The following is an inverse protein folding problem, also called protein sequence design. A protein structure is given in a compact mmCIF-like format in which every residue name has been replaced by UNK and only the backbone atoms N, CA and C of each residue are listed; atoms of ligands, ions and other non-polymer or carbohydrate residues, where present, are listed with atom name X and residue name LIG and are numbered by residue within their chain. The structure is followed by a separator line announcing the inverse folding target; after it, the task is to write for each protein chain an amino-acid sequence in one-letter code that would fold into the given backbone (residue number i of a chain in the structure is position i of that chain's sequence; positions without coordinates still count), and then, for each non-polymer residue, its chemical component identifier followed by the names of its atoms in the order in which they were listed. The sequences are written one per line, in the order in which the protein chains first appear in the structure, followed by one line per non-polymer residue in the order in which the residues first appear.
data_IF_958286935909
#
_entry.id   IF_958286935909
#
_cell.length_a   1.000
_cell.length_b   1.000
_cell.length_c   1.000
_cell.angle_alpha   90.00
_cell.angle_beta   90.00
_cell.angle_gamma   90.00
#
_symmetry.space_group_name_H-M   'P 1'
#
loop_
_entity.id
_entity.type
_entity.pdbx_description
1 polymer ?
#
# COMPACT_ATOMS: atom_id res chain seq x y z
N UNK A 1 31.78 -2.97 -0.59
CA UNK A 1 32.34 -3.10 0.26
C UNK A 1 30.42 -3.73 1.14
N UNK A 2 30.22 -4.45 1.49
CA UNK A 2 29.18 -4.72 2.43
C UNK A 2 28.98 -3.69 3.84
N UNK A 3 28.36 -3.54 3.90
CA UNK A 3 27.57 -2.77 4.89
C UNK A 3 27.53 -3.64 6.25
N UNK A 4 28.54 -3.99 7.18
CA UNK A 4 28.09 -4.73 8.22
C UNK A 4 27.44 -3.61 8.99
N UNK A 5 26.17 -3.69 9.04
CA UNK A 5 25.67 -3.11 10.26
C UNK A 5 25.32 -3.69 10.96
N UNK A 6 25.81 -3.18 12.48
CA UNK A 6 26.24 -4.22 13.62
C UNK A 6 25.10 -4.90 13.78
N UNK A 7 24.91 -6.11 13.84
CA UNK A 7 23.81 -7.06 14.30
C UNK A 7 23.89 -6.62 16.29
N UNK A 8 22.62 -6.18 16.46
CA UNK A 8 22.16 -5.58 17.87
C UNK A 8 22.48 -6.98 18.89
N UNK A 9 23.01 -7.47 19.57
CA UNK A 9 23.29 -8.98 20.28
C UNK A 9 22.76 -8.74 21.74
N UNK A 10 21.74 -7.67 21.55
CA UNK A 10 20.90 -7.54 23.07
C UNK A 10 19.86 -8.16 22.73
N UNK A 11 19.78 -8.42 23.66
CA UNK A 11 17.74 -8.70 23.86
C UNK A 11 17.13 -7.94 23.90
N UNK A 12 16.07 -7.77 22.69
CA UNK A 12 15.33 -6.44 22.78
C UNK A 12 14.18 -6.68 23.68
N UNK A 13 14.20 -5.85 24.93
CA UNK A 13 13.17 -5.65 25.69
C UNK A 13 12.09 -6.01 25.33
N UNK A 14 10.43 -6.64 25.52
CA UNK A 14 9.32 -6.42 24.82
C UNK A 14 8.94 -5.05 25.54
N UNK A 15 8.43 -3.98 24.61
CA UNK A 15 7.33 -2.77 25.01
C UNK A 15 6.44 -3.46 25.04
N UNK A 16 5.54 -2.97 26.34
CA UNK A 16 4.30 -3.55 26.66
C UNK A 16 3.32 -2.62 25.99
N UNK A 17 2.44 -3.53 25.37
CA UNK A 17 1.17 -2.71 24.71
C UNK A 17 0.68 -1.67 25.24
N UNK A 18 0.59 -0.81 24.42
CA UNK A 18 -0.24 0.88 25.02
C UNK A 18 -1.30 0.94 24.30
N UNK A 19 -2.51 0.90 24.93
CA UNK A 19 -4.03 1.71 24.70
C UNK A 19 -3.74 3.16 24.46
N UNK A 20 -4.51 3.66 23.71
CA UNK A 20 -4.21 4.80 23.17
C UNK A 20 -5.38 5.99 24.78
N UNK A 21 -4.81 6.65 25.16
CA UNK A 21 -5.49 7.65 26.42
C UNK A 21 -6.33 8.89 25.63
N UNK A 22 -7.50 8.54 25.42
CA UNK A 22 -8.81 9.38 25.00
C UNK A 22 -8.86 10.33 25.78
N UNK A 23 -8.49 10.60 26.70
CA UNK A 23 -8.42 11.56 27.72
C UNK A 23 -7.79 12.74 27.21
N UNK A 24 -6.84 12.35 26.45
CA UNK A 24 -5.94 13.57 25.53
C UNK A 24 -6.49 14.18 24.44
N UNK A 25 -7.56 13.49 24.45
CA UNK A 25 -8.18 13.78 22.74
C UNK A 25 -8.76 14.78 22.42
N UNK A 26 -8.05 16.22 23.23
CA UNK A 26 -9.41 17.27 23.83
C UNK A 26 -8.41 18.22 23.38
N UNK A 27 -7.52 18.67 22.20
CA UNK A 27 -7.09 19.80 21.27
C UNK A 27 -8.24 20.27 20.77
N UNK A 28 -7.66 21.64 20.71
CA UNK A 28 -8.69 22.92 19.75
C UNK A 28 -8.12 23.46 18.65
N UNK A 29 -8.54 24.00 18.04
CA UNK A 29 -7.76 25.21 16.51
C UNK A 29 -6.45 25.84 17.67
N UNK A 30 -7.11 26.28 18.50
CA UNK A 30 -6.07 27.73 19.58
C UNK A 30 -5.40 26.80 20.17
N UNK A 31 -5.66 25.29 20.47
CA UNK A 31 -4.09 24.92 21.82
C UNK A 31 -4.28 23.48 20.81
N UNK A 32 -2.89 22.90 20.37
CA UNK A 32 -2.41 22.71 19.42
C UNK A 32 -1.23 21.50 20.93
N UNK A 33 -1.16 19.97 20.31
CA UNK A 33 0.27 19.88 21.00
C UNK A 33 1.00 18.72 20.08
N UNK A 34 2.31 19.00 20.27
CA UNK A 34 2.91 17.24 19.42
C UNK A 34 2.73 16.29 19.54
N UNK A 35 2.12 16.25 21.13
CA UNK A 35 1.57 14.69 22.17
C UNK A 35 0.51 14.21 21.33
N UNK A 36 -0.68 14.64 20.66
CA UNK A 36 -1.58 13.71 20.39
C UNK A 36 -1.07 13.18 19.05
N UNK A 37 -0.38 13.84 18.11
CA UNK A 37 0.07 12.63 16.73
C UNK A 37 0.59 11.97 17.41
N UNK A 38 1.48 11.72 18.51
CA UNK A 38 1.65 10.59 18.55
C UNK A 38 1.19 9.86 19.53
N UNK A 39 0.04 10.32 20.83
CA UNK A 39 -1.06 9.63 20.98
C UNK A 39 -1.99 8.33 20.09
N UNK A 40 -2.20 9.25 19.33
CA UNK A 40 -2.79 8.69 17.77
C UNK A 40 -2.21 7.87 16.94
N UNK A 41 -0.95 7.63 17.01
CA UNK A 41 -0.18 6.39 16.56
C UNK A 41 -0.48 5.13 17.95
N UNK A 42 -0.40 5.00 18.55
CA UNK A 42 -0.76 3.97 19.64
C UNK A 42 -2.15 3.46 19.21
N UNK A 43 -1.66 2.25 19.08
CA UNK A 43 -2.57 1.20 18.23
C UNK A 43 -3.07 1.27 16.35
N UNK A 44 -2.81 2.62 16.28
CA UNK A 44 -2.33 2.42 14.65
C UNK A 44 -1.91 1.59 13.93
N UNK A 45 -1.75 1.30 12.80
CA UNK A 45 -2.11 0.29 11.74
C UNK A 45 -1.42 0.61 10.48
N UNK A 46 -0.48 0.75 10.09
CA UNK A 46 0.35 1.34 8.51
C UNK A 46 -0.07 0.30 7.62
N UNK A 47 -1.14 0.59 6.66
CA UNK A 47 -1.31 -0.45 5.86
C UNK A 47 -0.84 -0.67 4.71
N UNK A 48 0.10 0.32 4.40
CA UNK A 48 1.09 0.03 3.17
C UNK A 48 2.43 0.78 3.32
N UNK A 49 3.24 -0.65 3.92
CA UNK A 49 5.05 -0.45 3.67
C UNK A 49 5.80 -1.06 3.14
N UNK A 50 6.67 -0.45 2.55
CA UNK A 50 7.59 -0.36 1.59
C UNK A 50 9.09 -0.80 2.26
N UNK A 51 8.79 -2.02 3.30
CA UNK A 51 10.53 -2.35 3.89
C UNK A 51 11.67 -2.66 3.25
N UNK A 52 11.51 -3.05 2.12
CA UNK A 52 12.36 -4.40 1.07
C UNK A 52 12.17 -5.25 1.51
N UNK A 53 12.71 -6.55 0.64
CA UNK A 53 13.98 -5.97 -0.37
C UNK A 53 13.56 -5.01 -1.93
N UNK A 54 14.56 -4.28 -1.82
CA UNK A 54 14.49 -3.33 -2.83
C UNK A 54 15.51 -3.30 -3.87
N UNK A 55 15.32 -2.63 -4.98
CA UNK A 55 16.96 -2.85 -5.50
C UNK A 55 17.79 -1.79 -5.24
N UNK A 56 19.09 -2.37 -5.58
CA UNK A 56 20.37 -1.31 -5.37
C UNK A 56 20.53 -0.06 -5.59
N UNK A 57 19.64 0.66 -7.26
CA UNK A 57 19.28 1.61 -7.77
C UNK A 57 18.05 2.17 -6.78
N UNK A 58 17.63 1.61 -5.77
CA UNK A 58 16.48 2.72 -4.83
C UNK A 58 16.33 2.22 -3.32
N UNK A 59 17.82 2.10 -2.84
CA UNK A 59 17.83 1.33 -1.73
C UNK A 59 16.89 2.37 -0.81
N UNK A 60 16.45 1.16 0.57
CA UNK A 60 15.27 1.44 1.04
C UNK A 60 15.80 2.72 2.53
N UNK A 61 14.51 3.09 2.78
CA UNK A 61 14.95 4.30 3.96
C UNK A 61 15.38 2.82 5.18
N UNK A 62 14.61 2.20 5.44
CA UNK A 62 14.82 1.14 6.28
C UNK A 62 14.59 -0.36 6.03
N UNK A 63 15.24 -1.14 6.79
CA UNK A 63 14.69 -2.83 6.25
C UNK A 63 13.47 -3.42 7.26
N UNK A 64 12.79 -4.47 7.21
CA UNK A 64 11.41 -4.34 7.49
C UNK A 64 11.90 -4.76 9.08
N UNK A 65 12.87 -5.32 9.99
CA UNK A 65 13.29 -5.41 11.40
C UNK A 65 13.34 -4.36 11.79
N UNK A 66 13.79 -2.73 11.21
CA UNK A 66 14.48 -1.86 11.60
C UNK A 66 12.56 -0.60 11.79
N UNK A 67 12.12 -0.90 10.77
CA UNK A 67 10.67 -0.39 10.47
C UNK A 67 9.67 -1.13 11.72
N UNK A 68 10.10 -2.24 12.24
CA UNK A 68 8.92 -2.88 12.82
C UNK A 68 9.26 -2.48 14.32
N UNK A 69 10.96 -2.57 14.88
CA UNK A 69 10.85 -1.97 15.79
C UNK A 69 11.01 -0.23 15.93
N UNK A 70 11.17 0.42 15.12
CA UNK A 70 9.65 2.14 14.85
C UNK A 70 9.06 2.02 15.26
N UNK A 71 8.03 1.31 15.10
CA UNK A 71 6.45 0.74 14.94
C UNK A 71 6.18 0.04 16.10
N UNK A 72 6.92 -0.66 16.37
CA UNK A 72 6.97 -1.38 18.10
C UNK A 72 6.99 -0.24 19.20
N UNK A 73 7.86 0.65 19.13
CA UNK A 73 8.80 1.73 20.18
C UNK A 73 7.45 3.02 20.11
N UNK A 74 6.83 2.67 19.31
CA UNK A 74 5.93 4.06 19.05
C UNK A 74 4.13 3.69 19.58
N UNK A 75 4.39 2.53 19.83
CA UNK A 75 2.95 1.43 19.90
C UNK A 75 1.86 1.58 19.01
N UNK A 76 2.31 1.11 18.04
CA UNK A 76 1.24 1.01 16.74
C UNK A 76 1.16 -0.59 16.75
N UNK A 77 -0.27 -0.98 16.38
CA UNK A 77 -0.36 -2.43 16.28
C UNK A 77 0.08 -2.72 15.17
N UNK A 78 -0.07 -2.61 14.06
CA UNK A 78 0.96 -3.56 13.12
C UNK A 78 1.50 -2.63 12.03
N UNK A 79 2.31 -3.01 11.33
CA UNK A 79 2.10 -2.86 10.25
C UNK A 79 2.24 -3.92 9.32
N UNK A 80 1.81 -3.28 7.56
CA UNK A 80 1.72 -4.13 6.45
C UNK A 80 2.51 -4.30 5.49
N UNK A 81 3.51 -5.08 4.86
CA UNK A 81 4.61 -5.07 4.20
C UNK A 81 4.16 -5.28 2.82
N UNK A 82 4.58 -4.32 1.69
CA UNK A 82 4.05 -4.52 0.42
C UNK A 82 5.78 -4.64 -0.56
N UNK A 83 5.50 -5.71 -1.25
CA UNK A 83 7.19 -5.94 -1.84
C UNK A 83 7.23 -5.90 -3.16
N UNK A 84 7.30 -5.16 -3.53
CA UNK A 84 7.51 -4.66 -5.37
C UNK A 84 8.02 -6.27 -6.47
N UNK A 85 8.83 -6.87 -5.57
CA UNK A 85 9.79 -7.91 -6.19
C UNK A 85 9.06 -9.27 -5.18
N UNK A 86 7.82 -9.48 -4.69
CA UNK A 86 7.19 -10.67 -4.41
C UNK A 86 6.37 -10.89 -2.74
N UNK A 87 7.05 -11.44 -2.21
CA UNK A 87 6.03 -12.67 -1.02
C UNK A 87 6.31 -11.41 -0.06
N UNK A 88 5.70 -10.42 0.30
CA UNK A 88 5.55 -9.34 1.63
C UNK A 88 5.55 -10.15 2.95
N UNK A 89 4.48 -11.25 2.72
CA UNK A 89 4.08 -12.14 3.66
C UNK A 89 5.10 -13.32 4.11
N UNK A 90 6.19 -13.90 3.54
CA UNK A 90 7.29 -13.96 4.10
C UNK A 90 8.43 -13.22 5.14
N UNK A 91 8.30 -12.03 4.34
CA UNK A 91 9.17 -11.01 4.86
C UNK A 91 8.52 -10.51 6.63
N UNK A 92 6.82 -10.42 6.56
CA UNK A 92 6.57 -10.05 7.82
C UNK A 92 6.94 -11.86 9.14
N UNK A 93 6.80 -13.15 8.16
CA UNK A 93 6.59 -14.04 8.82
C UNK A 93 8.06 -13.90 9.62
N UNK A 94 9.42 -13.45 8.98
CA UNK A 94 10.45 -13.35 9.43
C UNK A 94 10.47 -12.08 10.44
N UNK A 95 9.82 -11.04 10.28
CA UNK A 95 9.87 -9.71 10.96
C UNK A 95 9.06 -10.63 12.59
N UNK A 96 8.10 -11.29 12.77
CA UNK A 96 7.10 -11.57 13.69
C UNK A 96 7.99 -12.77 14.33
N UNK A 97 9.09 -13.33 13.95
CA UNK A 97 9.71 -13.91 15.33
C UNK A 97 10.83 -13.43 15.56
N UNK A 98 11.42 -12.34 15.05
CA UNK A 98 12.70 -11.28 15.86
C UNK A 98 12.16 -9.70 16.13
N UNK A 99 10.99 -9.69 16.26
CA UNK A 99 10.84 -8.02 16.58
C UNK A 99 9.51 -8.28 17.89
N UNK A 100 9.79 -8.61 19.17
CA UNK A 100 8.75 -8.42 20.25
C UNK A 100 7.92 -6.99 20.20
N UNK A 101 6.32 -7.32 20.41
CA UNK A 101 5.55 -6.06 20.79
C UNK A 101 4.80 -5.67 19.49
N UNK A 102 5.46 -6.31 18.30
CA UNK A 102 4.17 -5.78 17.04
C UNK A 102 4.39 -7.35 16.22
N UNK A 103 2.82 -7.28 15.80
CA UNK A 103 2.97 -8.67 14.92
C UNK A 103 2.72 -7.92 13.37
N UNK A 104 3.10 -8.33 12.44
CA UNK A 104 3.14 -7.48 10.90
C UNK A 104 2.74 -8.73 9.96
N UNK A 105 2.00 -7.72 8.78
CA UNK A 105 0.89 -8.97 8.04
C UNK A 105 1.92 -8.39 6.76
N UNK A 106 1.64 -9.27 5.50
CA UNK A 106 1.97 -9.29 4.16
C UNK A 106 1.09 -9.28 3.17
N UNK A 107 1.19 -9.31 1.79
CA UNK A 107 0.70 -10.02 0.52
C UNK A 107 1.49 -10.79 -0.48
N UNK A 108 0.96 -10.71 -1.48
CA UNK A 108 1.43 -10.95 -2.76
C UNK A 108 1.54 -9.92 -4.00
N UNK A 109 2.15 -9.42 -4.54
CA UNK A 109 1.67 -8.63 -5.71
C UNK A 109 2.26 -9.30 -6.77
N UNK A 110 1.16 -8.97 -7.80
CA UNK A 110 1.28 -10.01 -9.13
C UNK A 110 2.10 -8.93 -10.47
N UNK A 111 3.19 -8.90 -9.90
CA UNK A 111 3.72 -7.93 -11.12
C UNK A 111 4.78 -8.89 -12.02
N UNK A 112 4.82 -8.26 -13.43
CA UNK A 112 5.53 -8.87 -14.26
C UNK A 112 6.66 -10.18 -14.41
N UNK A 113 7.62 -9.43 -13.48
CA UNK A 113 8.75 -10.12 -12.88
C UNK A 113 8.24 -11.44 -12.11
N UNK A 114 6.82 -11.59 -11.90
CA UNK A 114 6.61 -12.96 -11.29
C UNK A 114 5.75 -13.57 -12.70
N UNK A 115 5.40 -12.94 -14.12
CA UNK A 115 4.96 -13.74 -15.03
C UNK A 115 3.67 -13.02 -14.75
N UNK A 116 3.31 -11.55 -14.32
CA UNK A 116 1.63 -11.04 -14.38
C UNK A 116 0.76 -11.86 -13.66
N UNK A 117 -0.43 -12.73 -14.35
CA UNK A 117 -1.69 -13.01 -13.49
C UNK A 117 -0.92 -14.25 -13.49
N UNK A 118 -0.75 -15.10 -12.35
CA UNK A 118 0.08 -16.71 -11.99
C UNK A 118 -0.77 -17.18 -10.59
N UNK A 119 -1.62 -17.67 -11.05
CA UNK A 119 -2.22 -18.74 -10.32
C UNK A 119 -1.42 -19.66 -9.35
N UNK A 120 0.07 -19.87 -9.75
CA UNK A 120 0.56 -20.92 -8.68
C UNK A 120 1.45 -20.01 -8.09
N UNK A 121 1.98 -19.12 -8.10
CA UNK A 121 2.46 -17.70 -7.58
C UNK A 121 1.54 -17.49 -5.94
N UNK A 122 -0.03 -17.16 -6.87
CA UNK A 122 -1.08 -17.03 -5.78
C UNK A 122 -1.21 -18.34 -4.56
N UNK A 123 -1.65 -19.09 -5.33
CA UNK A 123 -1.58 -20.53 -4.67
C UNK A 123 -0.23 -21.07 -3.24
N UNK A 124 1.15 -20.21 -4.06
CA UNK A 124 2.28 -20.44 -2.89
C UNK A 124 2.05 -19.64 -2.20
N UNK A 125 1.87 -18.45 -2.10
CA UNK A 125 1.15 -17.11 -1.16
C UNK A 125 0.41 -17.13 -0.13
N UNK A 126 -0.43 -17.84 -0.61
CA UNK A 126 -1.74 -18.25 0.35
C UNK A 126 -1.37 -19.31 1.27
N UNK A 127 -0.94 -20.19 0.93
CA UNK A 127 -0.02 -21.57 2.18
C UNK A 127 1.15 -21.24 2.89
N UNK A 128 1.54 -19.85 2.94
CA UNK A 128 2.81 -19.51 4.22
C UNK A 128 2.54 -19.15 5.13
N UNK A 129 3.33 -19.61 5.70
CA UNK A 129 3.16 -19.98 7.47
C UNK A 129 2.82 -18.26 8.22
N UNK A 130 1.61 -17.93 8.59
CA UNK A 130 1.39 -17.14 9.29
C UNK A 130 0.12 -16.01 8.66
N UNK A 131 0.66 -16.74 7.14
CA UNK A 131 -0.56 -16.34 5.99
C UNK A 131 -0.42 -15.06 5.09
N UNK A 132 -0.97 -15.30 4.19
CA UNK A 132 -0.89 -14.20 3.19
C UNK A 132 -2.43 -13.17 3.91
N UNK A 133 -2.55 -11.87 3.72
CA UNK A 133 -3.68 -11.06 3.88
C UNK A 133 -4.12 -10.46 2.86
N UNK A 134 -3.61 -10.35 1.66
CA UNK A 134 -3.89 -9.80 0.16
C UNK A 134 -3.31 -10.17 -1.14
N UNK A 135 -3.61 -9.86 -1.29
CA UNK A 135 -3.62 -10.38 -3.22
C UNK A 135 -3.83 -9.22 -4.31
N UNK A 136 -2.47 -8.52 -4.48
CA UNK A 136 -2.65 -7.21 -5.54
C UNK A 136 -2.20 -7.58 -6.87
N UNK A 137 -3.16 -6.73 -7.73
CA UNK A 137 -3.16 -7.09 -9.12
C UNK A 137 -1.79 -6.19 -9.82
N UNK A 138 -0.96 -5.73 -9.03
CA UNK A 138 0.64 -5.34 -9.72
C UNK A 138 0.30 -3.74 -9.17
N UNK A 139 1.21 -3.33 -9.72
CA UNK A 139 2.05 -1.83 -9.66
C UNK A 139 2.05 -1.57 -10.58
N UNK A 140 3.73 -1.08 -11.06
CA UNK A 140 4.17 -0.27 -12.09
C UNK A 140 4.03 -1.27 -13.69
N UNK A 141 3.57 -2.77 -13.37
CA UNK A 141 4.08 -3.58 -14.41
C UNK A 141 2.37 -4.06 -14.55
N UNK A 142 1.00 -3.39 -14.07
CA UNK A 142 0.03 -3.44 -14.99
C UNK A 142 -0.61 -2.45 -15.85
N UNK A 143 -0.86 -3.07 -17.22
CA UNK A 143 -1.00 -2.89 -18.40
C UNK A 143 -1.00 -1.29 -18.46
N UNK A 144 -1.92 -0.68 -17.18
CA UNK A 144 -2.52 0.20 -17.09
C UNK A 144 -1.51 1.69 -17.11
N UNK A 145 -0.13 0.87 -15.67
CA UNK A 145 0.75 1.88 -15.45
C UNK A 145 2.53 2.00 -16.36
N UNK A 146 2.50 0.17 -17.09
CA UNK A 146 3.55 -0.10 -18.08
C UNK A 146 3.23 0.81 -19.25
N UNK A 147 1.57 1.15 -19.93
CA UNK A 147 1.86 1.97 -21.18
C UNK A 147 2.04 3.13 -20.87
N UNK A 148 2.20 4.09 -19.81
CA UNK A 148 2.39 5.65 -19.42
C UNK A 148 3.31 5.90 -18.41
N UNK A 149 4.36 4.91 -18.08
CA UNK A 149 5.72 5.16 -17.31
C UNK A 149 6.49 5.56 -18.83
N UNK A 150 7.63 6.68 -18.42
CA UNK A 150 7.87 7.89 -19.29
C UNK A 150 9.33 7.65 -18.88
N UNK A 151 10.43 7.86 -19.95
CA UNK A 151 11.38 8.49 -19.90
C UNK A 151 11.68 10.32 -20.07
N UNK A 152 13.08 10.76 -19.86
CA UNK A 152 13.14 11.91 -20.97
C UNK A 152 13.67 12.03 -21.70
N UNK A 153 13.71 11.88 -23.66
CA UNK A 153 14.08 12.16 -24.31
C UNK A 153 13.91 13.63 -24.98
N UNK A 154 15.13 14.48 -24.70
CA UNK A 154 15.39 16.20 -25.64
C UNK A 154 14.14 16.76 -24.63
N UNK A 155 14.43 17.03 -23.14
CA UNK A 155 13.31 17.09 -22.56
C UNK A 155 11.93 17.11 -22.47
N UNK A 156 11.51 16.33 -22.98
CA UNK A 156 10.36 15.32 -23.56
C UNK A 156 9.64 14.08 -22.69
N UNK A 157 8.79 14.19 -21.82
CA UNK A 157 8.13 12.83 -21.19
C UNK A 157 7.98 11.74 -22.72
N UNK A 158 8.42 10.66 -23.25
CA UNK A 158 8.32 9.70 -23.63
C UNK A 158 8.13 8.10 -23.47
N UNK A 159 6.74 7.68 -23.17
CA UNK A 159 6.28 6.40 -22.79
C UNK A 159 7.46 5.57 -22.75
N UNK A 160 7.92 4.68 -21.92
CA UNK A 160 8.60 3.37 -22.12
C UNK A 160 8.31 2.55 -23.70
N UNK A 161 7.53 2.17 -23.98
CA UNK A 161 6.55 1.68 -25.06
C UNK A 161 7.00 2.09 -26.50
N UNK A 162 7.25 3.56 -26.42
CA UNK A 162 6.65 4.58 -27.75
C UNK A 162 8.97 4.65 -27.89
N UNK A 163 9.85 4.64 -26.64
CA UNK A 163 10.55 4.96 -26.54
C UNK A 163 12.06 4.13 -26.68
N UNK A 164 11.77 2.75 -26.20
CA UNK A 164 11.99 1.56 -26.35
C UNK A 164 11.52 0.19 -26.71
N UNK A 165 11.76 -0.25 -27.87
CA UNK A 165 10.86 -1.80 -28.29
C UNK A 165 10.84 -2.72 -27.88
N UNK A 166 12.02 -2.93 -27.19
CA UNK A 166 12.43 -4.15 -26.00
C UNK A 166 11.26 -3.91 -24.81
N UNK A 167 10.75 -2.77 -24.65
CA UNK A 167 9.90 -2.63 -23.52
C UNK A 167 8.33 -3.20 -23.67
N UNK A 168 8.52 -2.83 -24.73
CA UNK A 168 6.87 -3.16 -25.67
C UNK A 168 6.78 -4.85 -25.90
N UNK A 169 7.91 -4.92 -26.05
CA UNK A 169 7.92 -6.81 -26.79
C UNK A 169 8.17 -7.91 -25.40
N UNK A 170 8.71 -7.18 -24.75
CA UNK A 170 9.01 -8.03 -23.17
C UNK A 170 8.01 -7.53 -21.75
N UNK A 171 7.65 -6.32 -21.68
CA UNK A 171 7.22 -6.04 -20.78
C UNK A 171 5.28 -5.93 -20.86
N UNK A 172 5.21 -5.37 -21.84
CA UNK A 172 3.36 -5.08 -22.33
C UNK A 172 2.63 -6.54 -22.38
N UNK A 173 3.28 -7.80 -22.31
CA UNK A 173 2.66 -8.98 -23.01
C UNK A 173 2.46 -9.79 -21.49
N UNK A 174 3.18 -9.57 -20.51
CA UNK A 174 3.16 -9.97 -19.21
C UNK A 174 2.46 -9.28 -18.64
N UNK A 175 2.55 -8.21 -18.40
CA UNK A 175 1.59 -6.97 -18.12
C UNK A 175 0.14 -7.24 -17.39
N UNK A 176 0.00 -7.14 -15.96
CA UNK A 176 -1.28 -7.20 -15.49
C UNK A 176 -2.79 -7.02 -15.96
N UNK A 177 -3.53 -7.26 -16.56
CA UNK A 177 -4.70 -6.43 -17.15
C UNK A 177 -5.93 -7.16 -16.85
N UNK A 178 -7.25 -6.72 -16.37
CA UNK A 178 -8.51 -6.98 -16.33
C UNK A 178 -9.49 -6.64 -17.26
N UNK A 179 -10.00 -8.21 -18.32
CA UNK A 179 -10.82 -7.98 -19.38
C UNK A 179 -12.44 -7.08 -18.58
N UNK A 180 -12.59 -5.87 -19.64
CA UNK A 180 -13.42 -5.01 -19.08
C UNK A 180 -14.49 -5.98 -19.64
N UNK A 181 -14.78 -6.44 -20.39
CA UNK A 181 -16.00 -7.18 -20.91
C UNK A 181 -15.88 -8.77 -21.30
N UNK A 182 -16.75 -9.80 -21.42
CA UNK A 182 -16.72 -10.66 -21.45
C UNK A 182 -15.98 -12.17 -20.64
N UNK A 183 -15.60 -13.05 -21.04
CA UNK A 183 -15.56 -14.54 -19.76
C UNK A 183 -13.82 -14.21 -19.23
N UNK A 184 -13.51 -13.76 -18.07
CA UNK A 184 -11.87 -13.78 -17.89
C UNK A 184 -11.41 -15.15 -18.05
N UNK A 185 -9.82 -15.20 -17.89
CA UNK A 185 -9.52 -16.14 -18.08
C UNK A 185 -9.62 -17.66 -16.97
N UNK A 186 -8.79 -18.70 -17.05
CA UNK A 186 -8.64 -19.60 -16.43
C UNK A 186 -7.94 -19.44 -15.03
N UNK A 187 -7.12 -18.87 -15.29
CA UNK A 187 -6.12 -17.88 -14.70
C UNK A 187 -6.57 -17.23 -13.80
N UNK A 188 -7.32 -16.22 -14.34
CA UNK A 188 -8.37 -15.03 -13.16
C UNK A 188 -9.15 -16.16 -12.38
N UNK A 189 -9.73 -17.00 -13.17
CA UNK A 189 -10.93 -17.59 -12.56
C UNK A 189 -10.21 -18.80 -10.73
N UNK A 190 -9.14 -19.05 -11.41
CA UNK A 190 -8.50 -19.64 -9.89
C UNK A 190 -7.66 -18.95 -9.05
N UNK A 191 -7.28 -17.73 -9.61
CA UNK A 191 -7.14 -16.91 -8.19
C UNK A 191 -7.92 -16.37 -7.83
N UNK A 192 -8.93 -15.80 -8.05
CA UNK A 192 -10.40 -15.26 -7.74
C UNK A 192 -11.33 -15.85 -6.96
N UNK A 193 -10.88 -17.43 -7.17
CA UNK A 193 -11.78 -18.36 -6.52
C UNK A 193 -10.93 -19.12 -5.23
N UNK A 194 -9.63 -18.57 -5.53
CA UNK A 194 -8.45 -18.87 -4.31
C UNK A 194 -8.76 -18.07 -2.86
N UNK A 195 -8.82 -16.46 -3.34
CA UNK A 195 -9.31 -15.49 -2.65
C UNK A 195 -10.47 -15.43 -1.90
N UNK A 196 -11.57 -15.91 -2.82
CA UNK A 196 -13.09 -16.54 -1.98
C UNK A 196 -13.02 -17.33 -0.90
N UNK A 197 -12.61 -18.30 -1.30
CA UNK A 197 -12.26 -19.07 -0.26
C UNK A 197 -11.66 -18.55 1.16
N UNK A 198 -10.58 -17.72 1.22
CA UNK A 198 -10.09 -16.93 2.30
C UNK A 198 -10.26 -15.85 3.17
N UNK A 199 -11.77 -15.75 3.95
CA UNK A 199 -12.18 -14.28 4.00
C UNK A 199 -10.90 -13.43 5.09
N UNK A 200 -10.09 -13.74 5.65
CA UNK A 200 -8.58 -12.96 5.99
C UNK A 200 -8.32 -12.51 4.88
N UNK A 201 -8.10 -12.63 3.37
CA UNK A 201 -7.68 -12.20 2.59
C UNK A 201 -8.38 -11.08 1.71
N UNK A 202 -7.93 -10.24 1.18
CA UNK A 202 -8.48 -9.15 0.78
C UNK A 202 -8.08 -9.37 -0.46
N UNK A 203 -8.84 -8.98 -1.46
CA UNK A 203 -8.39 -8.28 -3.43
C UNK A 203 -7.89 -7.19 -2.86
N UNK A 204 -6.94 -6.60 -3.53
CA UNK A 204 -6.46 -5.32 -3.82
C UNK A 204 -6.27 -4.88 -5.20
N UNK A 205 -6.68 -4.10 -5.91
CA UNK A 205 -6.91 -3.74 -7.13
C UNK A 205 -5.59 -3.49 -7.55
N UNK A 206 -4.33 -3.14 -7.10
CA UNK A 206 -3.02 -2.68 -7.40
C UNK A 206 -3.58 -1.67 -8.64
N UNK A 207 -2.80 -1.01 -9.58
CA UNK A 207 -2.60 0.14 -9.86
C UNK A 207 -3.15 -0.19 -11.78
N UNK A 208 -4.60 -1.01 -11.83
CA UNK A 208 -5.05 -1.23 -12.89
C UNK A 208 -5.73 -0.09 -13.13
N UNK A 209 -6.44 -0.11 -14.47
CA UNK A 209 -7.70 1.79 -14.79
C UNK A 209 -9.01 1.35 -14.22
N UNK A 210 -9.33 2.32 -14.23
CA UNK A 210 -10.30 3.18 -12.89
C UNK A 210 -11.19 1.74 -13.82
N UNK A 211 -11.50 1.14 -14.86
CA UNK A 211 -12.88 0.43 -15.36
C UNK A 211 -12.59 -0.83 -15.05
N UNK A 212 -10.67 -1.17 -14.84
CA UNK A 212 -10.87 -2.51 -14.63
C UNK A 212 -10.84 -2.93 -13.01
N UNK A 213 -10.51 -2.15 -11.96
CA UNK A 213 -10.62 -1.75 -10.98
C UNK A 213 -12.44 -1.56 -10.65
N UNK A 214 -13.40 -1.15 -11.24
CA UNK A 214 -14.65 -1.45 -11.01
C UNK A 214 -15.44 -2.63 -11.65
N UNK A 215 -14.68 -3.31 -12.37
CA UNK A 215 -14.71 -4.55 -13.23
C UNK A 215 -14.12 -6.04 -12.30
N UNK A 216 -13.40 -5.39 -11.06
CA UNK A 216 -12.86 -6.59 -10.05
C UNK A 216 -13.55 -6.08 -9.38
N UNK A 217 -13.99 -5.21 -8.70
CA UNK A 217 -15.26 -5.41 -7.59
C UNK A 217 -17.07 -5.83 -8.34
N UNK A 218 -17.06 -5.73 -9.62
CA UNK A 218 -18.44 -6.85 -10.00
C UNK A 218 -17.79 -8.03 -9.47
N UNK A 219 -16.63 -8.43 -10.01
CA UNK A 219 -16.05 -10.10 -10.25
C UNK A 219 -16.26 -10.47 -8.63
N UNK A 220 -15.49 -9.66 -8.02
CA UNK A 220 -15.08 -9.88 -6.33
C UNK A 220 -16.83 -10.35 -5.45
N UNK A 221 -17.75 -9.49 -6.52
CA UNK A 221 -19.12 -9.77 -5.59
C UNK A 221 -19.61 -10.99 -6.18
N UNK A 222 -19.59 -11.14 -7.67
CA UNK A 222 -19.65 -12.66 -8.64
C UNK A 222 -19.16 -14.00 -7.44
N UNK A 223 -17.79 -13.58 -7.36
CA UNK A 223 -17.17 -14.64 -6.46
C UNK A 223 -17.39 -15.08 -5.15
N UNK A 224 -18.13 -13.78 -4.41
CA UNK A 224 -18.45 -13.77 -2.92
C UNK A 224 -17.01 -12.90 -2.33
N UNK A 225 -15.87 -12.37 -2.68
CA UNK A 225 -14.77 -12.05 -1.97
C UNK A 225 -15.47 -10.66 -0.85
N UNK A 226 -15.34 -11.11 0.00
CA UNK A 226 -15.50 -10.36 1.12
C UNK A 226 -14.73 -8.94 1.45
N UNK A 227 -13.87 -9.07 0.95
CA UNK A 227 -13.01 -7.41 0.97
C UNK A 227 -12.23 -6.97 -0.15
N UNK A 228 -12.41 -6.01 -0.39
CA UNK A 228 -11.64 -5.25 -1.79
C UNK A 228 -11.36 -4.13 -1.49
N UNK A 229 -10.13 -3.58 -1.33
CA UNK A 229 -9.10 -2.81 -1.03
C UNK A 229 -9.01 -1.83 -2.66
N UNK A 230 -9.61 -1.05 -3.12
CA UNK A 230 -9.56 0.17 -4.48
C UNK A 230 -7.72 0.58 -3.82
N UNK A 231 -6.87 0.59 -4.28
CA UNK A 231 -5.42 1.40 -4.10
C UNK A 231 -5.58 2.47 -4.83
N UNK A 232 -5.18 3.28 -3.91
CA UNK A 232 -4.90 4.87 -4.21
C UNK A 232 -6.00 5.10 -4.91
N UNK A 233 -7.36 5.02 -4.94
CA UNK A 233 -8.22 5.25 -5.38
C UNK A 233 -8.35 5.28 -6.73
N UNK A 234 -7.45 4.25 -7.63
CA UNK A 234 -7.15 3.96 -8.72
C UNK A 234 -6.25 4.43 -9.30
N UNK A 235 -5.17 4.85 -8.68
CA UNK A 235 -4.39 5.85 -8.61
C UNK A 235 -4.71 7.37 -9.27
N UNK A 236 -5.75 8.17 -8.30
CA UNK A 236 -5.71 9.32 -8.33
C UNK A 236 -6.70 9.57 -9.97
N UNK A 237 -7.44 8.91 -10.16
CA UNK A 237 -8.40 9.03 -11.45
C UNK A 237 -9.50 8.72 -11.62
N UNK A 238 -9.92 8.22 -10.29
CA UNK A 238 -11.64 7.86 -9.64
C UNK A 238 -11.90 9.25 -9.62
N UNK A 239 -13.06 9.41 -10.04
CA UNK A 239 -13.93 10.57 -9.30
C UNK A 239 -14.51 10.34 -7.90
N UNK A 240 -15.22 11.38 -6.83
CA UNK A 240 -15.93 11.33 -5.92
C UNK A 240 -16.71 10.02 -6.06
N UNK A 241 -17.76 10.20 -7.02
CA UNK A 241 -18.94 9.48 -7.31
C UNK A 241 -18.36 8.18 -7.55
N UNK A 242 -17.93 7.75 -8.00
CA UNK A 242 -17.33 6.48 -8.14
C UNK A 242 -16.91 6.07 -7.20
N UNK A 243 -16.01 6.72 -6.32
CA UNK A 243 -15.59 5.99 -4.84
C UNK A 243 -16.38 5.95 -3.97
N UNK A 244 -17.56 6.62 -3.97
CA UNK A 244 -18.86 6.66 -3.21
C UNK A 244 -19.84 5.64 -3.85
N UNK A 245 -19.74 4.97 -4.80
CA UNK A 245 -20.38 3.71 -5.63
C UNK A 245 -19.77 2.93 -4.89
N UNK A 246 -18.22 2.30 -4.83
CA UNK A 246 -17.52 1.39 -4.40
C UNK A 246 -17.73 1.15 -3.00
N UNK A 247 -17.29 2.35 -2.34
CA UNK A 247 -17.87 2.44 -0.59
C UNK A 247 -19.11 1.70 -0.59
N UNK A 248 -20.36 2.29 -1.12
CA UNK A 248 -21.49 2.04 -0.63
C UNK A 248 -21.53 0.43 -1.20
N UNK A 249 -20.64 -0.05 -1.53
CA UNK A 249 -20.72 -1.63 -2.01
C UNK A 249 -19.88 -2.38 -1.04
N UNK A 250 -18.99 -1.63 -0.21
CA UNK A 250 -18.64 -2.41 1.29
C UNK A 250 -16.79 -2.46 0.92
N UNK A 251 -16.49 -1.73 -0.66
CA UNK A 251 -15.34 -1.56 -1.05
C UNK A 251 -14.44 -0.78 0.07
N UNK A 252 -13.29 -1.62 0.84
CA UNK A 252 -12.26 -0.32 1.25
C UNK A 252 -11.69 0.74 0.45
N UNK A 253 -10.93 2.00 0.12
CA UNK A 253 -10.29 2.79 -0.45
C UNK A 253 -9.22 2.88 0.47
N UNK A 254 -8.33 2.63 -0.30
CA UNK A 254 -6.77 2.95 -0.12
C UNK A 254 -6.79 4.53 0.33
N UNK A 255 -5.75 5.49 1.18
CA UNK A 255 -5.56 6.72 0.78
C UNK A 255 -3.75 6.64 2.14
N UNK A 256 -3.28 6.77 1.11
CA UNK A 256 -1.76 6.70 1.34
C UNK A 256 -1.13 8.02 1.51
N UNK A 257 -0.33 8.72 2.53
CA UNK A 257 0.62 9.37 2.82
C UNK A 257 1.15 10.01 1.10
N UNK A 258 1.94 8.83 0.17
CA UNK A 258 2.47 9.17 -1.13
C UNK A 258 1.56 10.13 -1.76
N UNK A 259 0.10 9.96 -1.88
CA UNK A 259 -0.83 10.32 -2.92
C UNK A 259 -0.74 12.03 -2.98
N UNK A 260 0.28 12.79 -1.91
CA UNK A 260 -0.10 14.52 -1.99
C UNK A 260 1.40 14.94 -0.90
N UNK A 261 1.83 13.87 -0.37
CA UNK A 261 3.03 14.10 0.36
C UNK A 261 4.11 13.09 -0.16
N UNK A 262 5.03 13.37 -1.27
CA UNK A 262 6.02 12.64 -2.03
C UNK A 262 7.17 13.73 -2.60
N UNK A 263 8.31 12.90 -2.24
CA UNK A 263 9.65 13.71 -2.94
C UNK A 263 9.66 13.32 -4.50
N UNK A 264 10.08 14.79 -5.23
CA UNK A 264 9.96 14.83 -6.39
C UNK A 264 11.53 13.88 -6.95
N UNK A 265 11.63 12.89 -6.95
CA UNK A 265 12.56 11.88 -7.57
C UNK A 265 11.87 11.09 -8.23
N UNK A 266 13.27 10.82 -9.07
CA UNK A 266 12.94 9.74 -10.57
C UNK A 266 12.65 8.58 -9.81
N UNK A 267 11.98 7.70 -10.89
CA UNK A 267 11.28 6.67 -9.83
C UNK A 267 12.08 5.38 -10.90
N UNK A 268 13.02 4.41 -9.81
CA UNK A 268 13.71 3.40 -10.09
C UNK A 268 14.03 2.50 -9.20
N UNK A 269 12.68 2.34 -8.53
CA UNK A 269 12.26 1.01 -7.95
C UNK A 269 11.83 -0.30 -8.04
N UNK A 270 11.38 -0.09 -9.57
CA UNK A 270 10.63 -1.66 -9.88
C UNK A 270 12.08 -1.81 -11.15
N UNK A 271 12.05 -1.33 -11.88
CA UNK A 271 13.30 -1.80 -13.31
C UNK A 271 14.39 -1.64 -12.94
N UNK A 272 14.88 -2.48 -13.70
CA UNK A 272 16.63 -2.97 -12.72
C UNK A 272 17.40 -2.07 -14.07
N UNK A 273 17.21 -1.60 -15.21
CA UNK A 273 17.64 -1.15 -16.43
C UNK A 273 17.38 0.70 -16.09
N UNK A 274 18.51 1.16 -16.59
CA UNK A 274 18.58 2.67 -15.88
C UNK A 274 17.99 3.34 -16.79
N UNK A 275 17.60 2.87 -17.98
CA UNK A 275 16.62 3.67 -19.23
C UNK A 275 15.26 3.45 -18.95
N UNK A 276 14.83 2.59 -18.17
CA UNK A 276 13.35 2.84 -17.32
C UNK A 276 13.61 3.43 -16.28
N UNK A 277 14.08 4.20 -16.02
CA UNK A 277 13.91 5.07 -14.57
C UNK A 277 12.70 5.80 -14.90
N UNK A 278 11.69 6.01 -14.25
CA UNK A 278 10.31 7.09 -14.56
C UNK A 278 10.71 8.37 -14.21
N UNK A 279 10.62 8.89 -14.96
CA UNK A 279 10.30 10.65 -14.73
C UNK A 279 9.34 11.18 -15.24
N UNK A 280 8.43 10.37 -14.34
CA UNK A 280 6.85 11.32 -13.86
C UNK A 280 5.77 11.35 -14.60
N UNK A 281 5.57 10.60 -15.37
CA UNK A 281 4.51 10.36 -15.96
C UNK A 281 3.28 9.98 -15.58
N UNK A 282 3.39 8.72 -14.93
CA UNK A 282 2.87 7.96 -13.69
C UNK A 282 2.41 8.51 -13.01
N UNK A 283 2.75 9.15 -11.87
CA UNK A 283 2.32 9.83 -10.74
C UNK A 283 2.18 11.23 -11.10
N UNK A 284 1.38 11.71 -12.23
CA UNK A 284 1.06 12.90 -12.27
C UNK A 284 0.53 13.60 -10.60
N UNK A 285 0.81 14.65 -10.92
CA UNK A 285 0.43 15.21 -9.36
C UNK A 285 -0.97 16.13 -8.81
N UNK A 286 -1.50 14.71 -8.92
CA UNK A 286 -2.94 14.84 -9.26
C UNK A 286 -3.91 14.80 -8.13
N UNK A 287 -3.27 15.11 -7.09
CA UNK A 287 -3.23 15.17 -5.56
C UNK A 287 -2.72 16.55 -4.88
N UNK A 288 -3.25 17.03 -3.89
CA UNK A 288 -2.83 17.87 -2.69
C UNK A 288 -3.13 17.55 -1.23
N UNK A 289 -3.00 17.58 -0.19
CA UNK A 289 -3.56 17.67 0.90
C UNK A 289 -5.22 18.24 1.27
N UNK A 290 -5.31 19.49 0.56
CA UNK A 290 -6.56 19.61 0.73
C UNK A 290 -7.92 19.31 -0.16
N UNK A 291 -7.13 18.62 -1.77
CA UNK A 291 -8.36 17.83 -2.62
C UNK A 291 -8.34 16.78 -1.66
N UNK A 292 -6.93 15.68 -1.23
CA UNK A 292 -7.38 14.45 -0.67
C UNK A 292 -8.39 14.49 0.83
N UNK A 293 -8.23 15.40 1.32
CA UNK A 293 -9.26 16.00 2.48
C UNK A 293 -10.32 16.23 2.08
N UNK A 294 -10.59 16.69 1.38
CA UNK A 294 -12.09 16.97 0.80
C UNK A 294 -12.38 15.46 0.26
N UNK A 295 -11.93 14.86 -0.49
CA UNK A 295 -12.73 13.67 -1.34
C UNK A 295 -13.12 12.88 0.83
N UNK A 296 -11.86 12.60 1.48
CA UNK A 296 -12.44 11.63 1.94
C UNK A 296 -13.76 12.59 2.73
N UNK A 297 -13.82 13.46 3.30
CA UNK A 297 -15.26 14.20 3.64
C UNK A 297 -16.15 13.86 3.19
N UNK A 298 -16.36 14.06 1.61
CA UNK A 298 -17.01 13.76 0.83
C UNK A 298 -17.82 12.16 0.61
N UNK A 299 -17.18 11.40 0.62
CA UNK A 299 -17.10 9.65 0.22
C UNK A 299 -17.41 9.45 2.12
N UNK A 300 -16.96 9.86 2.84
CA UNK A 300 -17.01 9.20 4.01
C UNK A 300 -15.97 8.22 4.66
N UNK A 301 -15.46 8.31 6.05
CA UNK A 301 -14.22 7.96 6.70
C UNK A 301 -14.82 6.28 6.71
N UNK A 302 -15.80 5.91 7.09
CA UNK A 302 -15.99 4.70 7.34
C UNK A 302 -15.33 3.61 6.44
N UNK A 303 -15.11 3.96 5.17
CA UNK A 303 -14.85 2.79 4.28
C UNK A 303 -13.28 3.99 3.92
N UNK A 304 -12.17 4.31 4.45
CA UNK A 304 -10.61 4.49 4.07
C UNK A 304 -10.08 4.13 5.26
N UNK A 305 -9.08 3.81 4.37
CA UNK A 305 -7.97 2.62 4.90
C UNK A 305 -6.30 3.33 4.93
N UNK A 306 -6.05 3.85 6.03
CA UNK A 306 -4.81 4.70 5.93
C UNK A 306 -3.57 4.17 5.72
N UNK A 307 -2.88 4.43 5.03
CA UNK A 307 -0.95 4.07 5.13
C UNK A 307 -0.07 4.92 4.57
N UNK A 308 1.12 4.48 4.65
CA UNK A 308 2.16 5.68 4.30
C UNK A 308 2.26 5.21 2.29
N UNK A 309 2.89 4.24 2.38
CA UNK A 309 3.45 3.74 0.88
C UNK A 309 4.41 4.01 0.54
N UNK A 310 5.29 4.42 2.18
CA UNK A 310 6.77 4.99 2.10
C UNK A 310 7.48 3.79 2.59
N UNK A 311 8.82 4.11 2.19
CA UNK A 311 9.95 3.27 1.89
C UNK A 311 10.94 3.67 1.17
N UNK A 312 11.01 4.69 0.23
CA UNK A 312 12.11 5.00 -0.68
C UNK A 312 13.13 5.48 0.00
N UNK A 313 14.47 6.18 0.02
CA UNK A 313 15.12 6.49 0.05
C UNK A 313 15.44 8.08 0.76
N UNK A 314 14.32 8.33 -0.36
CA UNK A 314 13.88 10.12 0.18
C UNK A 314 12.89 10.76 0.75
N UNK A 315 12.29 9.22 1.04
CA UNK A 315 10.88 10.07 1.93
C UNK A 315 11.33 9.60 4.11
N UNK A 316 10.79 9.92 4.30
CA UNK A 316 11.35 9.91 6.14
C UNK A 316 10.91 8.43 6.40
N UNK A 317 11.05 8.00 7.46
CA UNK A 317 10.32 6.72 8.45
C UNK A 317 9.30 6.61 7.71
N UNK A 318 8.49 5.29 7.72
CA UNK A 318 6.92 5.05 7.83
C UNK A 318 6.38 5.60 9.36
N UNK A 319 6.69 5.25 10.19
CA UNK A 319 6.38 5.90 11.21
C UNK A 319 6.32 7.23 10.94
N UNK A 320 7.52 8.04 10.74
CA UNK A 320 6.97 9.70 10.90
C UNK A 320 6.58 10.29 10.10
N UNK A 321 5.86 8.81 8.52
CA UNK A 321 5.64 9.51 7.70
C UNK A 321 3.82 9.42 8.30
N UNK A 322 3.47 8.44 8.77
CA UNK A 322 2.01 8.04 9.39
C UNK A 322 2.02 9.60 10.72
N UNK A 323 3.17 9.49 11.51
CA UNK A 323 2.94 10.83 12.09
C UNK A 323 2.46 11.88 11.75
N UNK A 324 3.21 12.59 10.63
CA UNK A 324 2.99 13.65 9.65
C UNK A 324 1.60 13.68 8.69
N UNK A 325 1.43 12.30 8.51
CA UNK A 325 -0.09 12.46 7.99
C UNK A 325 -1.33 12.76 9.00
N UNK A 326 -1.34 11.79 10.37
CA UNK A 326 -2.04 12.23 11.73
C UNK A 326 -1.95 13.52 11.36
N UNK A 327 -1.14 14.32 11.82
CA UNK A 327 -0.54 16.16 12.40
C UNK A 327 -1.52 16.84 11.63
N UNK A 328 -1.23 16.49 10.26
CA UNK A 328 -2.13 17.14 8.74
C UNK A 328 -3.27 16.97 9.04
N UNK A 329 -3.76 15.67 8.97
CA UNK A 329 -5.27 15.50 9.61
C UNK A 329 -5.88 16.50 10.83
N UNK A 330 -5.04 16.40 11.87
CA UNK A 330 -5.76 17.07 12.89
C UNK A 330 -5.77 18.68 12.50
N UNK A 331 -5.00 19.46 11.21
CA UNK A 331 -4.56 20.46 11.23
C UNK A 331 -5.75 20.80 10.08
N UNK A 332 -6.25 19.93 9.09
CA UNK A 332 -7.51 19.95 8.38
C UNK A 332 -8.58 19.53 9.31
N UNK A 333 -8.68 19.41 10.68
CA UNK A 333 -9.77 19.70 11.51
C UNK A 333 -10.74 18.05 11.66
N UNK A 334 -10.01 16.67 11.65
CA UNK A 334 -10.34 15.81 11.53
C UNK A 334 -10.62 15.45 13.08
N UNK A 335 -11.50 14.58 13.91
CA UNK A 335 -11.52 14.45 14.92
C UNK A 335 -10.23 13.48 15.21
N UNK A 336 -10.16 13.13 16.41
CA UNK A 336 -8.77 12.74 16.59
C UNK A 336 -9.88 11.26 15.98
N UNK A 337 -11.40 10.75 16.61
CA UNK A 337 -11.73 9.78 16.66
C UNK A 337 -11.87 9.22 14.97
N UNK A 338 -12.00 10.15 14.37
CA UNK A 338 -12.41 10.27 12.54
C UNK A 338 -10.92 9.57 12.06
N UNK A 339 -10.05 10.16 12.52
CA UNK A 339 -8.61 9.65 12.83
C UNK A 339 -8.59 8.53 12.96
N UNK A 340 -8.34 8.12 14.11
CA UNK A 340 -8.55 6.53 14.66
C UNK A 340 -8.87 5.74 13.79
N UNK A 341 -10.41 6.19 13.50
CA UNK A 341 -11.54 5.02 12.91
C UNK A 341 -10.14 4.61 11.19
N UNK A 342 -9.42 5.75 10.65
CA UNK A 342 -9.08 5.53 9.79
C UNK A 342 -8.04 4.29 9.78
N UNK A 343 -7.13 5.15 10.95
CA UNK A 343 -5.47 4.56 10.86
C UNK A 343 -5.56 3.28 11.86
N UNK A 344 -6.84 2.94 12.85
CA UNK A 344 -6.75 1.81 13.33
C UNK A 344 -7.68 0.64 13.23
N UNK A 345 -9.11 1.05 13.25
CA UNK A 345 -10.43 0.30 13.49
C UNK A 345 -10.21 -0.60 11.61
N UNK A 346 -10.61 0.65 10.88
CA UNK A 346 -10.79 -0.05 9.09
C UNK A 346 -9.34 -1.02 8.67
N UNK A 347 -7.98 -0.71 9.16
CA UNK A 347 -7.31 -1.53 8.62
C UNK A 347 -7.19 -2.43 9.41
N UNK A 348 -7.40 -2.56 10.44
CA UNK A 348 -7.71 -3.79 11.46
C UNK A 348 -8.82 -4.95 10.75
N UNK A 349 -10.39 -3.90 10.40
CA UNK A 349 -11.37 -4.93 9.83
C UNK A 349 -10.60 -5.49 8.95
N UNK A 350 -10.28 -4.26 7.71
CA UNK A 350 -9.43 -5.13 6.48
C UNK A 350 -8.43 -6.44 6.92
N UNK A 351 -7.77 -6.18 7.24
CA UNK A 351 -6.85 -7.50 7.48
C UNK A 351 -7.07 -8.76 8.50
N UNK A 352 -8.38 -8.05 8.96
CA UNK A 352 -8.65 -9.80 9.63
C UNK A 352 -8.45 -9.46 10.92
N UNK A 353 -7.80 -8.76 11.58
CA UNK A 353 -7.51 -8.38 13.00
C UNK A 353 -9.33 -8.20 13.71
N UNK A 354 -9.19 -8.98 14.60
CA UNK A 354 -10.12 -8.91 15.56
C UNK A 354 -10.10 -7.78 16.60
N UNK A 355 -11.31 -6.76 16.68
CA UNK A 355 -11.11 -5.66 17.59
C UNK A 355 -10.28 -5.55 19.08
#
# INVERSE_FOLDING_TARGET
MINQYPYVTGKIEPVQPRLPDRSKWNESFYRRSMELPDELLIGAIDSHVHAGPVLNSNPGHMDPIQVAQEAAAAGMKSIVYYDVFGWASGMAWIVNRHVPGIHTYGGYLMNSCHGGINPRSVRTALHLEEGCRFISFGSHCTRFSAERESTLIDGKLVPFKDAFPKFAEEELPVATSIPLEGPISEELHEILSMISERPEVYLNTGHVSVPEALRLLDLAEEYGISKVLIAHPVRGQMTIEQQKAAAARGAFLEACLVDWLYPDVPRTHYYVEKEYMDMGAELGRFSNATAWMKTIREVGIDQFVLGTDYGIRAAPTPVQGMRTMIATMLDYQFSPDDIYRMVATNPAKLIGMDD
#
